data_IF_241802461997
#
_entry.id   IF_241802461997
#
_cell.length_a   1.000
_cell.length_b   1.000
_cell.length_c   1.000
_cell.angle_alpha   90.00
_cell.angle_beta   90.00
_cell.angle_gamma   90.00
#
_symmetry.space_group_name_H-M   'P 1'
#
loop_
_entity.id
_entity.type
_entity.pdbx_description
1 polymer ?
#
# COMPACT_ATOMS: atom_id res chain seq x y z
N UNK A 1 9.10 18.93 -21.21
CA UNK A 1 8.07 19.57 -21.94
C UNK A 1 7.61 19.05 -22.86
N UNK A 2 8.16 18.12 -24.00
CA UNK A 2 7.74 17.91 -24.88
C UNK A 2 6.86 16.01 -24.82
N UNK A 3 7.40 15.55 -24.14
CA UNK A 3 6.65 14.16 -23.63
C UNK A 3 5.05 14.59 -23.26
N UNK A 4 4.97 15.58 -22.26
CA UNK A 4 3.83 16.10 -21.53
C UNK A 4 2.95 16.65 -22.36
N UNK A 5 3.67 17.06 -23.67
CA UNK A 5 2.53 17.99 -24.43
C UNK A 5 1.87 16.90 -25.02
N UNK A 6 2.31 15.72 -25.07
CA UNK A 6 1.15 14.76 -25.84
C UNK A 6 0.79 14.11 -24.84
N UNK A 7 1.75 13.29 -23.28
CA UNK A 7 0.95 12.60 -22.57
C UNK A 7 0.39 13.02 -21.85
N UNK A 8 -0.15 14.35 -21.24
CA UNK A 8 -1.01 14.91 -20.42
C UNK A 8 -2.53 14.54 -20.25
N UNK A 9 -2.74 13.92 -19.34
CA UNK A 9 -4.42 13.83 -19.18
C UNK A 9 -4.77 12.21 -19.47
N UNK A 10 -3.43 11.22 -20.11
CA UNK A 10 -3.66 10.04 -20.60
C UNK A 10 -3.78 9.05 -19.25
N UNK A 11 -3.47 7.62 -20.00
CA UNK A 11 -3.12 7.06 -19.09
C UNK A 11 -2.06 6.42 -18.12
N UNK A 12 -0.65 7.57 -18.56
CA UNK A 12 0.14 7.20 -18.24
C UNK A 12 0.38 8.32 -17.04
N UNK A 13 -0.32 9.02 -17.01
CA UNK A 13 -0.77 10.25 -15.97
C UNK A 13 -0.82 9.57 -14.70
N UNK A 14 -1.90 8.50 -15.16
CA UNK A 14 -2.96 8.09 -13.90
C UNK A 14 -1.84 6.49 -13.67
N UNK A 15 -1.04 6.05 -14.16
CA UNK A 15 -0.09 5.36 -14.22
C UNK A 15 0.89 5.31 -12.93
N UNK A 16 1.38 6.77 -13.69
CA UNK A 16 2.09 7.44 -12.39
C UNK A 16 1.67 7.74 -11.15
N UNK A 17 0.40 8.08 -11.14
CA UNK A 17 -0.87 8.77 -10.35
C UNK A 17 -0.90 7.56 -9.00
N UNK A 18 -0.72 6.59 -9.44
CA UNK A 18 -1.15 5.07 -8.72
C UNK A 18 -0.03 4.67 -8.10
N UNK A 19 0.93 4.70 -9.21
CA UNK A 19 2.66 3.65 -8.65
C UNK A 19 3.04 4.64 -7.55
N UNK A 20 2.70 6.33 -7.66
CA UNK A 20 3.55 7.29 -6.81
C UNK A 20 2.49 7.46 -5.19
N UNK A 21 1.64 7.73 -5.15
CA UNK A 21 0.42 7.76 -4.18
C UNK A 21 0.53 6.53 -3.78
N UNK A 22 -0.15 5.54 -3.95
CA UNK A 22 -0.28 4.28 -3.69
C UNK A 22 0.67 3.26 -3.08
N UNK A 23 1.88 3.25 -4.22
CA UNK A 23 3.35 2.56 -4.40
C UNK A 23 4.02 3.36 -2.61
N UNK A 24 3.95 4.83 -2.81
CA UNK A 24 4.79 5.56 -1.97
C UNK A 24 3.77 5.61 -0.76
N UNK A 25 3.19 6.71 -0.60
CA UNK A 25 2.19 7.07 0.34
C UNK A 25 1.28 5.92 1.24
N UNK A 26 0.92 5.39 0.59
CA UNK A 26 -0.65 4.01 0.60
C UNK A 26 0.28 2.97 1.55
N UNK A 27 2.02 2.55 0.90
CA UNK A 27 2.18 1.54 1.38
C UNK A 27 2.85 2.45 2.64
N UNK A 28 3.38 3.59 3.84
CA UNK A 28 4.29 4.01 4.25
C UNK A 28 2.91 3.84 4.94
N UNK A 29 1.78 4.34 4.79
CA UNK A 29 0.34 4.45 5.33
C UNK A 29 0.58 2.72 6.19
N UNK A 30 0.48 1.77 5.65
CA UNK A 30 0.08 0.71 5.77
C UNK A 30 1.30 0.06 6.52
N UNK A 31 2.20 0.67 6.16
CA UNK A 31 3.85 0.39 7.63
C UNK A 31 3.86 0.54 8.71
N UNK A 32 3.29 1.85 8.47
CA UNK A 32 3.00 2.93 10.18
C UNK A 32 1.65 2.04 10.36
N UNK A 33 0.89 1.87 9.79
CA UNK A 33 -0.37 1.32 10.63
C UNK A 33 -0.28 -0.18 11.17
N UNK A 34 0.53 -1.05 10.60
CA UNK A 34 0.88 -2.70 10.98
C UNK A 34 2.35 -2.86 12.42
N UNK A 35 2.78 -1.37 12.29
CA UNK A 35 3.91 -0.92 13.67
C UNK A 35 2.95 -0.71 14.86
N UNK A 36 2.09 0.40 14.51
CA UNK A 36 1.09 0.58 15.45
C UNK A 36 0.11 -0.76 15.89
N UNK A 37 -0.37 -1.73 15.09
CA UNK A 37 -1.31 -2.95 15.38
C UNK A 37 -0.46 -3.85 15.79
N UNK A 38 0.87 -3.50 16.06
CA UNK A 38 1.79 -4.74 16.49
C UNK A 38 1.89 -4.47 18.11
N UNK A 39 2.20 -2.78 18.38
CA UNK A 39 2.21 -2.80 19.88
C UNK A 39 0.86 -2.76 20.55
N UNK A 40 -0.48 -2.62 20.11
CA UNK A 40 -1.71 -2.78 20.72
C UNK A 40 -2.05 -4.21 20.88
N UNK A 41 -1.74 -4.91 19.89
CA UNK A 41 -2.35 -7.07 19.68
C UNK A 41 -1.27 -7.28 20.81
N UNK A 42 -1.62 -7.63 21.85
CA UNK A 42 -1.24 -9.14 22.75
C UNK A 42 -0.13 -10.52 21.39
N UNK A 43 0.87 -10.62 22.41
CA UNK A 43 1.81 -11.21 22.10
C UNK A 43 0.68 -12.84 21.27
N UNK A 44 -0.01 -13.14 22.15
CA UNK A 44 -0.68 -14.71 22.31
C UNK A 44 -1.42 -14.57 20.81
N UNK A 45 -2.09 -13.41 20.14
CA UNK A 45 -2.96 -13.16 19.35
C UNK A 45 -2.31 -12.59 18.03
N UNK A 46 -1.17 -12.32 17.80
CA UNK A 46 -0.39 -11.54 16.89
C UNK A 46 0.21 -13.11 15.91
N UNK A 47 -0.04 -12.96 15.02
CA UNK A 47 0.34 -13.69 13.42
C UNK A 47 0.68 -13.05 12.23
N UNK A 48 2.01 -13.46 11.80
CA UNK A 48 2.75 -12.66 10.75
C UNK A 48 2.84 -13.27 9.20
N UNK A 49 1.31 -14.17 9.27
CA UNK A 49 1.10 -14.75 8.07
C UNK A 49 -0.18 -13.37 7.51
N UNK A 50 -0.98 -13.10 8.01
CA UNK A 50 -2.03 -11.98 7.27
C UNK A 50 -0.83 -10.64 7.12
N UNK A 51 -0.02 -10.63 7.74
CA UNK A 51 0.76 -9.31 7.39
C UNK A 51 1.50 -9.12 5.99
N UNK A 52 2.27 -10.35 5.46
CA UNK A 52 3.05 -10.99 5.10
C UNK A 52 1.96 -10.76 3.78
N UNK A 53 0.97 -11.85 3.66
CA UNK A 53 0.39 -11.73 2.33
C UNK A 53 -0.17 -10.44 2.08
N UNK A 54 -0.76 -9.17 2.88
CA UNK A 54 -0.72 -8.28 2.47
C UNK A 54 -0.18 -7.36 1.66
N UNK A 55 1.12 -7.70 2.02
CA UNK A 55 2.32 -6.91 1.40
C UNK A 55 2.48 -7.66 0.29
N UNK A 56 3.05 -9.04 0.08
CA UNK A 56 2.77 -9.49 -1.26
C UNK A 56 1.55 -8.93 -2.17
N UNK A 57 0.26 -9.48 -1.75
CA UNK A 57 -0.96 -8.79 -2.26
C UNK A 57 -1.59 -7.89 -3.06
N UNK A 58 -0.56 -6.89 -2.15
CA UNK A 58 -0.62 -4.98 -2.42
C UNK A 58 0.07 -5.00 -3.24
N UNK A 59 1.53 -5.47 -3.31
CA UNK A 59 2.95 -4.90 -4.24
C UNK A 59 2.71 -5.70 -5.78
N UNK A 60 2.06 -7.13 -5.79
CA UNK A 60 1.73 -7.62 -7.19
C UNK A 60 1.03 -6.89 -7.51
N UNK A 61 -0.53 -6.88 -6.68
CA UNK A 61 -1.57 -6.02 -7.60
C UNK A 61 -1.22 -4.71 -8.08
N UNK A 62 -1.13 -3.99 -7.18
CA UNK A 62 -0.26 -2.46 -7.89
C UNK A 62 0.75 -2.69 -8.76
N UNK A 63 1.70 -3.84 -8.88
CA UNK A 63 2.85 -3.95 -10.21
C UNK A 63 1.59 -4.19 -11.24
N UNK A 64 0.88 -5.56 -11.31
CA UNK A 64 0.18 -5.83 -12.20
C UNK A 64 -0.75 -4.77 -12.94
N UNK A 65 -1.35 -3.69 -12.34
CA UNK A 65 -2.16 -2.61 -12.59
C UNK A 65 -1.36 -2.22 -13.73
N UNK A 66 0.08 -1.35 -12.88
CA UNK A 66 0.66 -0.25 -13.66
C UNK A 66 1.47 -0.91 -15.05
N UNK A 67 2.13 -2.20 -14.77
CA UNK A 67 2.82 -2.86 -15.96
C UNK A 67 2.00 -3.40 -16.99
N UNK A 68 0.56 -4.56 -16.42
CA UNK A 68 0.29 -4.94 -17.66
C UNK A 68 -0.92 -4.12 -18.20
N UNK A 69 -1.48 -3.34 -17.70
CA UNK A 69 -2.19 -2.60 -18.40
C UNK A 69 -2.00 -0.89 -18.63
N UNK A 70 -2.39 -0.48 -17.52
CA UNK A 70 -1.66 1.13 -17.60
C UNK A 70 -0.76 1.40 -18.46
N UNK A 71 0.64 1.00 -18.00
CA UNK A 71 1.51 1.55 -19.00
C UNK A 71 1.09 1.10 -20.51
N UNK A 72 1.01 -0.28 -20.80
CA UNK A 72 1.06 -0.01 -22.26
C UNK A 72 -0.13 0.23 -23.20
N UNK A 73 -1.27 0.90 -22.52
CA UNK A 73 -2.72 1.36 -22.61
C UNK A 73 -1.85 2.73 -22.69
N UNK A 74 -0.91 3.36 -21.81
CA UNK A 74 -0.97 5.08 -22.03
C UNK A 74 0.41 5.14 -23.12
N UNK A 75 0.93 3.83 -23.34
CA UNK A 75 1.98 4.27 -24.35
C UNK A 75 1.14 4.14 -25.64
N UNK A 76 0.36 3.36 -25.70
CA UNK A 76 -0.40 3.50 -26.71
C UNK A 76 -1.55 4.64 -27.20
N UNK A 77 -1.66 5.43 -26.35
CA UNK A 77 -2.59 6.28 -26.30
C UNK A 77 -1.44 7.59 -26.79
N UNK A 78 -0.38 7.59 -26.57
CA UNK A 78 1.42 8.54 -26.22
C UNK A 78 1.20 8.16 -28.17
N UNK A 79 1.50 7.03 -28.59
CA UNK A 79 1.70 6.96 -29.81
C UNK A 79 0.68 7.12 -30.61
N UNK A 80 -0.56 7.67 -30.30
CA UNK A 80 -1.71 7.73 -31.21
C UNK A 80 -2.24 9.67 -30.96
N UNK A 81 -1.36 9.80 -29.93
CA UNK A 81 -1.59 11.22 -29.81
C UNK A 81 -0.22 12.21 -30.47
N UNK A 82 0.58 11.56 -30.94
CA UNK A 82 1.95 11.95 -31.43
C UNK A 82 1.72 11.58 -33.28
N UNK A 83 1.08 10.20 -33.30
CA UNK A 83 0.70 10.27 -34.98
C UNK A 83 -0.50 10.82 -35.73
N UNK A 84 -1.67 10.94 -35.06
CA UNK A 84 -2.70 11.46 -35.27
C UNK A 84 -3.02 12.32 -34.85
N UNK A 85 -2.96 13.30 -33.68
CA UNK A 85 -3.13 14.56 -32.77
C UNK A 85 -4.25 14.04 -31.27
N UNK A 86 -3.68 14.92 -30.53
CA UNK A 86 -4.35 14.54 -28.68
C UNK A 86 -5.80 14.73 -28.99
N UNK A 87 -6.24 15.45 -29.82
CA UNK A 87 -7.61 14.84 -30.14
C UNK A 87 -8.42 13.35 -30.13
N UNK A 88 -7.65 12.94 -31.09
CA UNK A 88 -8.21 11.57 -31.65
C UNK A 88 -7.43 10.49 -30.44
N UNK A 89 -6.50 10.53 -29.89
CA UNK A 89 -6.56 10.22 -29.23
C UNK A 89 -7.03 9.71 -27.40
N UNK A 90 -7.95 10.76 -27.40
CA UNK A 90 -8.56 10.71 -26.40
C UNK A 90 -10.26 10.88 -26.73
N UNK A 91 -10.52 10.27 -27.87
CA UNK A 91 -11.77 10.42 -28.57
C UNK A 91 -12.45 8.58 -28.20
N UNK A 92 -13.95 8.56 -28.32
CA UNK A 92 -14.40 7.13 -27.84
C UNK A 92 -14.52 6.41 -28.69
N UNK A 93 -13.77 6.64 -29.77
CA UNK A 93 -13.40 5.88 -30.93
C UNK A 93 -11.86 4.78 -30.69
N UNK A 94 -10.82 5.97 -30.45
CA UNK A 94 -9.51 5.14 -29.77
C UNK A 94 -9.98 4.65 -28.59
N UNK A 95 -10.63 5.01 -27.93
CA UNK A 95 -10.64 4.29 -26.00
C UNK A 95 -12.08 2.79 -26.73
N UNK A 96 -12.88 2.92 -27.50
CA UNK A 96 -13.41 1.68 -27.74
C UNK A 96 -12.87 1.16 -28.24
N UNK A 97 -11.66 0.75 -28.61
CA UNK A 97 -10.88 -0.19 -29.58
C UNK A 97 -11.12 -2.07 -28.58
N UNK A 98 -11.46 -2.74 -29.92
CA UNK A 98 -11.05 -4.32 -29.07
C UNK A 98 -9.83 -4.49 -28.39
N UNK A 99 -8.31 -3.51 -28.60
CA UNK A 99 -7.17 -3.80 -28.12
C UNK A 99 -7.61 -3.26 -26.39
N UNK A 100 -8.03 -1.98 -26.81
CA UNK A 100 -8.32 -1.16 -25.10
C UNK A 100 -8.78 -1.71 -24.37
N UNK A 101 -10.10 -2.66 -24.72
CA UNK A 101 -10.95 -3.21 -23.89
C UNK A 101 -10.44 -4.12 -23.61
N UNK A 102 -10.06 -5.20 -24.19
CA UNK A 102 -8.94 -6.01 -23.69
C UNK A 102 -8.18 -5.54 -22.49
N UNK A 103 -7.18 -4.69 -22.59
CA UNK A 103 -6.01 -4.69 -21.62
C UNK A 103 -6.95 -3.92 -20.60
N UNK A 104 -8.06 -3.01 -20.45
CA UNK A 104 -8.70 -2.96 -19.62
C UNK A 104 -9.32 -3.83 -18.39
N UNK A 105 -9.67 -4.87 -19.34
CA UNK A 105 -10.11 -6.41 -18.86
C UNK A 105 -9.62 -7.10 -17.62
N UNK A 106 -7.99 -6.97 -18.91
CA UNK A 106 -6.86 -7.37 -18.16
C UNK A 106 -6.51 -6.83 -16.70
N UNK A 107 -6.86 -6.20 -16.41
CA UNK A 107 -6.50 -5.16 -15.30
C UNK A 107 -7.77 -5.96 -13.88
N UNK A 108 -8.41 -6.04 -13.95
CA UNK A 108 -9.40 -6.41 -13.60
C UNK A 108 -8.80 -7.56 -12.17
N UNK A 109 -7.72 -9.12 -12.80
CA UNK A 109 -7.13 -9.71 -11.90
C UNK A 109 -6.39 -8.99 -11.07
N UNK A 110 -5.68 -7.76 -11.44
CA UNK A 110 -4.52 -7.11 -10.08
C UNK A 110 -5.26 -6.33 -9.63
N UNK A 111 -6.52 -5.33 -9.91
CA UNK A 111 -7.47 -5.14 -9.02
C UNK A 111 -7.43 -5.77 -8.25
N UNK A 112 -8.46 -7.12 -8.04
CA UNK A 112 -8.95 -8.17 -7.52
C UNK A 112 -7.73 -8.64 -6.33
N UNK A 113 -6.69 -8.84 -6.53
CA UNK A 113 -5.31 -9.10 -5.86
C UNK A 113 -5.59 -7.96 -5.02
N UNK A 114 -4.92 -6.67 -5.39
CA UNK A 114 -4.80 -5.77 -5.00
C UNK A 114 -5.62 -5.40 -3.53
N UNK A 115 -7.33 -5.64 -3.68
CA UNK A 115 -8.33 -5.48 -2.80
C UNK A 115 -8.13 -6.44 -1.89
N UNK A 116 -7.98 -7.85 -2.04
CA UNK A 116 -8.06 -8.90 -1.21
C UNK A 116 -7.19 -9.02 -0.36
N UNK A 117 -5.79 -7.94 -0.74
CA UNK A 117 -4.63 -8.00 0.36
C UNK A 117 -4.81 -6.84 1.34
N UNK A 118 -5.92 -6.04 0.90
CA UNK A 118 -6.55 -5.55 2.01
C UNK A 118 -7.33 -6.02 3.31
N UNK A 119 -8.32 -7.19 3.17
CA UNK A 119 -8.72 -7.77 4.32
C UNK A 119 -7.98 -8.09 5.52
N UNK A 120 -6.72 -8.61 5.25
CA UNK A 120 -5.71 -9.14 6.13
C UNK A 120 -5.18 -7.98 7.04
N UNK A 121 -5.26 -6.80 6.96
CA UNK A 121 -5.22 -5.60 7.69
C UNK A 121 -6.33 -5.24 8.07
N UNK A 122 -7.01 -5.37 7.63
CA UNK A 122 -8.25 -5.31 8.23
C UNK A 122 -8.85 -6.53 9.80
N UNK A 123 -8.63 -7.37 9.34
CA UNK A 123 -8.26 -8.63 10.04
C UNK A 123 -7.58 -8.13 11.34
N UNK A 124 -6.41 -7.63 11.03
CA UNK A 124 -6.03 -7.47 12.09
C UNK A 124 -5.67 -5.84 13.19
N UNK A 125 -6.56 -5.28 12.06
CA UNK A 125 -6.97 -3.55 13.18
C UNK A 125 -8.32 -4.52 13.99
N UNK A 126 -9.19 -5.25 13.53
CA UNK A 126 -10.01 -5.66 14.35
C UNK A 126 -9.95 -6.25 15.45
N UNK A 127 -8.70 -7.61 15.16
CA UNK A 127 -8.18 -8.18 16.19
C UNK A 127 -7.61 -6.84 17.43
N UNK A 128 -6.68 -6.01 16.95
CA UNK A 128 -6.15 -5.12 17.75
C UNK A 128 -7.32 -4.45 18.48
N UNK A 129 -8.68 -3.81 18.29
CA UNK A 129 -9.96 -3.33 18.81
C UNK A 129 -10.38 -4.61 19.59
N UNK A 130 -10.54 -5.30 19.44
CA UNK A 130 -11.11 -6.67 19.89
C UNK A 130 -10.29 -7.12 21.73
N UNK A 131 -8.81 -7.30 21.45
CA UNK A 131 -7.73 -7.69 22.40
C UNK A 131 -7.14 -6.76 22.64
N UNK A 132 -7.48 -5.14 22.29
CA UNK A 132 -6.63 -4.27 23.31
C UNK A 132 -5.98 -4.51 25.07
N UNK A 133 -4.78 -4.88 25.00
CA UNK A 133 -3.99 -4.54 26.14
C UNK A 133 -4.28 -3.14 26.92
N UNK A 134 -4.91 -3.31 27.88
CA UNK A 134 -4.59 -1.90 28.75
C UNK A 134 -2.89 -2.30 29.34
N UNK A 135 -2.40 -1.54 28.61
CA UNK A 135 -0.90 -1.55 29.59
C UNK A 135 -1.01 -0.85 30.71
N UNK A 136 -0.77 -1.48 31.80
CA UNK A 136 -1.19 -1.33 33.28
C UNK A 136 0.04 0.11 33.34
N UNK A 137 -0.53 1.20 33.11
CA UNK A 137 0.12 2.51 33.28
C UNK A 137 0.05 2.44 35.20
N UNK A 138 0.76 1.61 35.53
CA UNK A 138 0.85 1.41 37.28
C UNK A 138 2.12 2.28 37.50
N UNK A 139 1.70 3.89 38.04
CA UNK A 139 2.72 4.84 38.34
C UNK A 139 3.20 3.70 39.71
N UNK A 140 4.21 3.33 39.32
CA UNK A 140 5.24 2.29 40.39
C UNK A 140 5.57 0.56 40.28
N UNK A 141 5.62 0.46 39.37
CA UNK A 141 6.46 -0.67 38.73
C UNK A 141 7.44 -0.55 37.32
N UNK A 142 8.17 0.50 37.42
CA UNK A 142 9.82 0.58 36.91
C UNK A 142 10.38 -0.75 37.20
N UNK A 143 10.14 -1.79 37.11
CA UNK A 143 11.65 -2.83 37.33
C UNK A 143 13.14 -2.26 38.21
N UNK A 144 13.08 -1.49 38.85
CA UNK A 144 14.73 -1.23 39.52
C UNK A 144 15.83 -1.27 38.69
N UNK A 145 15.99 -0.33 37.52
CA UNK A 145 17.27 -0.46 36.67
C UNK A 145 18.14 0.16 37.42
N UNK A 146 18.17 0.41 38.18
CA UNK A 146 19.22 0.75 39.35
C UNK A 146 19.43 -0.10 40.43
N UNK A 147 20.35 -1.32 40.61
CA UNK A 147 20.96 -2.15 41.79
C UNK A 147 21.23 -0.80 42.41
N UNK A 148 20.26 -0.73 44.03
CA UNK A 148 20.70 -0.12 44.81
C UNK A 148 21.99 -0.44 45.85
N UNK A 149 22.93 -0.19 45.62
CA UNK A 149 23.67 -1.18 46.35
C UNK A 149 23.95 -0.22 47.34
N UNK A 150 23.13 -1.13 48.51
CA UNK A 150 22.62 -0.49 49.76
C UNK A 150 24.52 -0.56 50.79
N UNK A 151 25.53 0.52 50.63
CA UNK A 151 26.27 0.37 51.20
C UNK A 151 26.16 0.16 53.01
N UNK A 152 26.35 -0.71 53.47
CA UNK A 152 26.59 -0.94 54.90
C UNK A 152 27.75 -0.06 55.54
N UNK A 153 26.63 0.57 56.18
CA UNK A 153 27.77 1.51 57.07
C UNK A 153 27.55 0.50 58.54
N UNK A 154 29.05 0.31 58.33
CA UNK A 154 29.45 -0.64 59.30
C UNK A 154 29.65 0.97 60.37
N UNK A 155 29.12 0.30 62.12
CA UNK A 155 29.13 1.47 62.71
C UNK A 155 30.09 0.42 63.27
N UNK A 156 31.45 1.12 64.13
CA UNK A 156 32.09 1.31 65.17
C UNK A 156 32.71 2.37 65.79
#
# INVERSE_FOLDING_TARGET
>A
PIVSYYEIGTALTANHGHTAFMGVYGMLAVGIALFCLRYLIPQKHWTDRPAKFSFWALNIGLFWMSIATLFPLGVAQLYQSVKVGYFDARSLKFLTTKTNILIEWARLPGDLLFIIGIFPIIYLAWIAVRYKTAHPTAPGQLPSLYTEISESHEET
#
